data_IF_419302475037
#
_entry.id   IF_419302475037
#
_cell.length_a   1.000
_cell.length_b   1.000
_cell.length_c   1.000
_cell.angle_alpha   90.00
_cell.angle_beta   90.00
_cell.angle_gamma   90.00
#
_symmetry.space_group_name_H-M   'P 1'
#
loop_
_entity.id
_entity.type
_entity.pdbx_description
1 polymer ?
#
# COMPACT_ATOMS: atom_id res chain seq x y z
N UNK A 1 28.51 40.78 -10.02
CA UNK A 1 28.69 39.86 -9.08
C UNK A 1 27.57 38.59 -8.87
N UNK A 2 28.24 37.45 -9.59
CA UNK A 2 27.63 35.92 -10.01
C UNK A 2 27.64 35.69 -8.36
N UNK A 3 26.14 35.38 -8.34
CA UNK A 3 25.92 34.50 -6.58
C UNK A 3 25.73 33.04 -7.31
N UNK A 4 26.83 32.78 -6.97
CA UNK A 4 26.32 30.94 -7.64
C UNK A 4 25.75 30.53 -6.37
N UNK A 5 24.39 29.99 -6.42
CA UNK A 5 23.62 29.50 -5.59
C UNK A 5 24.11 27.97 -4.95
N UNK A 6 24.68 27.64 -4.15
CA UNK A 6 25.02 26.48 -3.94
C UNK A 6 23.66 25.35 -3.73
N UNK A 7 23.31 23.91 -4.35
CA UNK A 7 22.42 23.60 -4.21
C UNK A 7 22.91 22.81 -3.84
N UNK A 8 22.48 22.42 -2.04
CA UNK A 8 22.53 21.26 -1.26
C UNK A 8 21.78 20.34 -1.60
N UNK A 9 22.46 18.85 -1.83
CA UNK A 9 22.17 17.92 -2.42
C UNK A 9 21.85 17.47 -0.86
N UNK A 10 20.34 17.34 -0.39
CA UNK A 10 20.29 16.52 0.93
C UNK A 10 20.30 15.14 0.70
N UNK A 11 21.42 14.42 0.71
CA UNK A 11 21.52 12.96 1.01
C UNK A 11 20.59 12.85 2.04
N UNK A 12 19.26 11.66 0.85
CA UNK A 12 18.64 10.87 2.22
C UNK A 12 19.74 9.89 3.14
N UNK A 13 19.54 9.98 4.40
CA UNK A 13 20.56 8.45 4.03
C UNK A 13 20.24 7.34 4.20
N UNK A 14 20.59 6.68 3.81
CA UNK A 14 20.04 5.13 3.10
C UNK A 14 20.11 4.90 4.47
N UNK A 15 18.69 4.26 5.32
CA UNK A 15 18.49 3.90 6.72
C UNK A 15 19.57 2.48 6.59
N UNK A 16 21.23 2.43 7.46
CA UNK A 16 21.57 1.42 8.16
C UNK A 16 20.92 -0.35 8.44
N UNK A 17 21.65 -0.80 8.45
CA UNK A 17 20.98 -2.32 9.56
C UNK A 17 20.69 -1.83 11.13
N UNK A 18 21.74 -0.59 11.37
CA UNK A 18 22.19 -0.35 12.83
C UNK A 18 20.70 0.27 13.34
N UNK A 19 20.45 1.20 12.28
CA UNK A 19 18.95 1.98 12.44
C UNK A 19 18.03 1.56 12.27
N UNK A 20 17.73 0.61 11.52
CA UNK A 20 16.92 -0.44 11.56
C UNK A 20 16.84 -1.17 12.87
N UNK A 21 17.51 -2.00 13.71
CA UNK A 21 17.48 -2.67 15.01
C UNK A 21 17.32 -1.34 15.94
N UNK A 22 17.45 0.00 15.97
CA UNK A 22 17.33 0.79 16.84
C UNK A 22 15.93 1.59 16.73
N UNK A 23 15.10 1.53 15.56
CA UNK A 23 14.07 1.11 15.13
C UNK A 23 13.06 0.46 15.87
N UNK A 24 13.03 -0.71 15.53
CA UNK A 24 12.68 -2.37 15.96
C UNK A 24 12.73 -2.07 17.51
N UNK A 25 13.63 -1.76 18.27
CA UNK A 25 13.41 -1.19 19.44
C UNK A 25 12.50 -0.46 20.12
N UNK A 26 12.25 1.06 19.63
CA UNK A 26 11.17 2.05 19.61
C UNK A 26 10.14 1.04 19.37
N UNK A 27 9.77 0.61 18.05
CA UNK A 27 8.64 -0.30 17.86
C UNK A 27 8.15 -0.81 19.02
N UNK A 28 8.73 -1.72 19.64
CA UNK A 28 8.66 -2.60 20.53
C UNK A 28 8.06 -2.00 21.47
N UNK A 29 8.74 -1.03 21.94
CA UNK A 29 8.22 -0.42 22.99
C UNK A 29 6.92 0.96 23.36
N UNK A 30 7.24 0.99 21.88
CA UNK A 30 5.48 1.91 21.33
C UNK A 30 4.21 0.82 21.79
N UNK A 31 4.29 -0.18 21.04
CA UNK A 31 3.55 -1.24 21.40
C UNK A 31 3.22 -2.01 22.29
N UNK A 32 4.03 -2.24 23.34
CA UNK A 32 4.05 -2.69 24.59
C UNK A 32 3.08 -1.71 25.57
N UNK A 33 3.86 -0.66 25.21
CA UNK A 33 3.00 1.09 25.60
C UNK A 33 1.48 0.72 25.47
N UNK A 34 0.98 0.31 24.19
CA UNK A 34 -0.28 0.21 23.41
C UNK A 34 -0.97 -1.24 24.05
N UNK A 35 -0.52 -2.00 25.32
CA UNK A 35 -0.99 -3.12 25.34
C UNK A 35 -0.79 -4.72 24.70
N UNK A 36 0.30 -4.56 23.62
CA UNK A 36 0.10 -5.74 22.81
C UNK A 36 1.45 -6.67 23.84
N UNK A 37 1.04 -7.45 23.80
CA UNK A 37 1.55 -8.58 24.36
C UNK A 37 3.03 -8.94 24.26
N UNK A 38 4.28 -9.45 25.29
CA UNK A 38 5.43 -9.99 24.38
C UNK A 38 5.08 -10.87 23.58
N UNK A 39 4.32 -12.13 23.92
CA UNK A 39 4.75 -12.96 23.29
C UNK A 39 3.92 -12.94 21.61
N UNK A 40 3.23 -11.74 21.67
CA UNK A 40 2.75 -11.65 20.17
C UNK A 40 4.10 -10.59 19.85
N UNK A 41 4.58 -9.75 20.22
CA UNK A 41 5.79 -8.64 20.11
C UNK A 41 6.66 -9.70 19.04
N UNK A 42 7.39 -11.27 20.03
CA UNK A 42 8.16 -11.90 19.76
C UNK A 42 7.58 -12.93 18.52
N UNK A 43 6.49 -13.46 18.19
CA UNK A 43 6.25 -14.12 17.13
C UNK A 43 6.00 -13.12 15.96
N UNK A 44 5.71 -11.84 16.41
CA UNK A 44 5.60 -11.40 14.84
C UNK A 44 6.86 -10.27 14.47
N UNK A 45 7.65 -10.08 15.28
CA UNK A 45 9.02 -9.10 15.03
C UNK A 45 10.40 -10.23 15.03
N UNK A 46 10.16 -11.75 15.30
CA UNK A 46 11.36 -12.14 15.36
C UNK A 46 12.33 -12.13 14.02
N UNK A 47 13.46 -11.98 13.39
CA UNK A 47 13.84 -12.51 12.49
C UNK A 47 13.31 -11.73 11.17
N UNK A 48 12.91 -10.29 11.45
CA UNK A 48 12.55 -9.44 10.27
C UNK A 48 13.79 -8.88 10.35
N UNK A 49 13.85 -8.25 9.32
CA UNK A 49 14.95 -7.94 8.13
C UNK A 49 14.25 -6.45 7.15
N UNK A 50 15.18 -5.90 7.31
CA UNK A 50 14.92 -4.28 6.30
C UNK A 50 14.63 -4.89 4.75
N UNK A 51 14.06 -4.89 4.17
CA UNK A 51 13.86 -4.74 2.70
C UNK A 51 14.52 -3.38 2.12
N UNK A 52 15.27 -3.56 1.17
CA UNK A 52 15.61 -2.35 0.55
C UNK A 52 14.74 -1.88 -0.34
N UNK A 53 14.00 -2.60 -1.48
CA UNK A 53 13.43 -2.76 -2.05
C UNK A 53 11.84 -2.41 -1.85
N UNK A 54 11.58 -2.62 -0.48
CA UNK A 54 10.37 -2.05 -0.44
C UNK A 54 10.35 -0.58 0.27
N UNK A 55 11.56 0.22 0.50
CA UNK A 55 11.65 1.05 0.95
C UNK A 55 11.89 2.32 -0.50
N UNK A 56 12.70 1.61 -1.79
CA UNK A 56 12.85 1.73 -2.77
C UNK A 56 11.40 1.82 -3.51
N UNK A 57 10.32 1.24 -3.54
CA UNK A 57 9.07 1.19 -3.97
C UNK A 57 8.11 2.28 -3.90
N UNK A 58 8.51 2.31 -2.44
CA UNK A 58 7.52 3.41 -1.38
C UNK A 58 8.32 4.21 -1.85
N UNK A 59 9.08 5.20 -1.99
CA UNK A 59 9.85 6.65 -2.73
C UNK A 59 9.68 6.68 -4.19
N UNK A 60 8.85 5.36 -5.05
CA UNK A 60 8.98 5.13 -6.41
C UNK A 60 7.41 4.85 -6.89
N UNK A 61 6.53 5.57 -6.47
CA UNK A 61 4.69 5.55 -5.82
C UNK A 61 4.55 5.76 -7.79
N UNK A 62 4.22 5.21 -8.38
CA UNK A 62 3.57 5.22 -9.91
C UNK A 62 2.72 6.23 -10.13
N UNK A 63 1.57 6.36 -9.34
CA UNK A 63 0.83 7.86 -8.90
C UNK A 63 1.43 9.37 -9.12
N UNK A 64 2.47 10.10 -8.45
CA UNK A 64 3.14 10.64 -8.92
C UNK A 64 4.04 10.91 -10.33
N UNK A 65 4.11 9.26 -10.78
CA UNK A 65 5.11 9.69 -12.03
C UNK A 65 4.35 9.24 -13.30
N UNK A 66 3.57 8.72 -13.59
CA UNK A 66 2.12 7.96 -14.54
C UNK A 66 1.17 9.24 -14.89
N UNK A 67 1.14 9.53 -16.18
CA UNK A 67 -0.19 10.25 -16.74
C UNK A 67 -1.49 9.33 -17.15
N UNK A 68 -2.32 10.47 -16.57
CA UNK A 68 -3.58 9.64 -16.95
C UNK A 68 -3.93 8.54 -17.55
N UNK A 69 -3.32 9.21 -18.84
CA UNK A 69 -3.88 8.06 -19.80
C UNK A 69 -3.02 6.23 -19.51
N UNK A 70 -1.65 7.04 -19.22
CA UNK A 70 -1.12 5.20 -19.07
C UNK A 70 -1.80 4.80 -17.73
N UNK A 71 -1.88 5.87 -16.50
CA UNK A 71 -3.11 5.13 -15.30
C UNK A 71 -3.92 3.83 -15.40
N UNK A 72 -5.11 4.37 -16.78
CA UNK A 72 -6.05 4.02 -17.55
C UNK A 72 -5.60 2.68 -18.48
N UNK A 73 -4.69 2.93 -19.00
CA UNK A 73 -4.40 1.79 -19.80
C UNK A 73 -3.66 0.67 -19.05
N UNK A 74 -3.65 0.48 -17.99
CA UNK A 74 -2.38 -0.27 -17.54
C UNK A 74 -3.95 -0.95 -16.40
N UNK A 75 -4.14 0.05 -15.69
CA UNK A 75 -5.22 -0.10 -14.45
C UNK A 75 -6.68 -0.78 -15.10
N UNK A 76 -7.14 -0.67 -16.45
CA UNK A 76 -8.68 -0.17 -16.46
C UNK A 76 -8.60 -1.02 -18.05
N UNK A 77 -8.06 -2.51 -17.61
CA UNK A 77 -8.18 -3.31 -19.38
C UNK A 77 -9.58 -3.98 -19.20
N UNK A 78 -9.81 -4.59 -20.27
CA UNK A 78 -11.20 -5.45 -21.04
C UNK A 78 -11.45 -6.45 -20.12
N UNK A 79 -10.14 -7.38 -19.93
CA UNK A 79 -9.90 -8.40 -18.87
C UNK A 79 -11.01 -7.74 -17.98
N UNK A 80 -10.00 -6.73 -17.26
CA UNK A 80 -10.74 -6.57 -15.29
C UNK A 80 -12.34 -6.44 -15.43
N UNK A 81 -12.68 -5.80 -16.55
CA UNK A 81 -14.11 -5.66 -17.14
C UNK A 81 -15.34 -6.44 -16.94
N UNK A 82 -14.51 -7.48 -17.98
CA UNK A 82 -14.95 -9.46 -18.17
C UNK A 82 -15.31 -10.09 -16.67
N UNK A 83 -14.24 -10.05 -16.21
CA UNK A 83 -14.39 -10.45 -14.68
C UNK A 83 -15.00 -9.43 -13.73
N UNK A 84 -14.85 -8.46 -14.09
CA UNK A 84 -16.13 -7.52 -13.23
C UNK A 84 -17.37 -7.86 -12.99
N UNK A 85 -17.66 -8.28 -14.26
CA UNK A 85 -19.12 -8.35 -15.13
C UNK A 85 -19.40 -9.63 -13.92
N UNK A 86 -18.62 -10.89 -14.70
CA UNK A 86 -18.71 -12.02 -13.83
C UNK A 86 -19.13 -12.14 -12.23
N UNK A 87 -17.94 -11.28 -11.66
CA UNK A 87 -17.95 -11.08 -9.84
C UNK A 87 -19.65 -10.69 -9.76
N UNK A 88 -19.51 -9.73 -10.47
CA UNK A 88 -21.02 -8.72 -10.01
C UNK A 88 -22.45 -9.74 -9.98
N UNK A 89 -22.00 -10.92 -11.15
CA UNK A 89 -23.05 -11.70 -11.03
C UNK A 89 -22.66 -12.82 -9.77
N UNK A 90 -21.90 -13.36 -9.51
CA UNK A 90 -21.54 -14.29 -8.95
C UNK A 90 -22.14 -13.82 -7.31
N UNK A 91 -21.88 -13.08 -6.88
CA UNK A 91 -21.63 -12.23 -5.19
C UNK A 91 -22.93 -10.70 -4.83
N UNK A 92 -24.15 -11.63 -6.18
CA UNK A 92 -24.92 -10.63 -6.43
C UNK A 92 -25.28 -10.16 -5.04
N UNK A 93 -26.02 -11.36 -4.27
CA UNK A 93 -26.87 -11.27 -3.18
C UNK A 93 -25.79 -10.43 -2.34
N UNK A 94 -24.32 -10.77 -1.87
CA UNK A 94 -23.69 -10.17 -1.48
C UNK A 94 -23.52 -8.82 -1.37
N UNK A 95 -23.05 -8.48 -2.39
CA UNK A 95 -22.92 -6.99 -3.08
C UNK A 95 -24.26 -6.32 -2.75
N UNK A 96 -25.81 -6.84 -3.14
CA UNK A 96 -27.03 -6.46 -2.37
C UNK A 96 -27.21 -5.86 -1.02
N UNK A 97 -26.62 -6.82 -0.39
CA UNK A 97 -26.64 -6.40 1.27
C UNK A 97 -25.33 -5.32 1.54
N UNK A 98 -24.55 -5.62 1.35
CA UNK A 98 -23.55 -4.45 1.40
C UNK A 98 -23.89 -3.20 0.98
N UNK A 99 -24.45 -3.21 -0.43
CA UNK A 99 -25.03 -1.94 -0.80
C UNK A 99 -25.36 -1.00 -0.18
N UNK A 100 -26.82 -2.29 0.31
CA UNK A 100 -27.54 -1.30 1.19
C UNK A 100 -27.35 -1.15 2.49
N UNK A 101 -26.31 -1.85 2.97
CA UNK A 101 -25.92 -1.38 4.31
C UNK A 101 -25.28 0.06 4.23
N UNK A 102 -24.40 0.12 3.51
CA UNK A 102 -23.13 0.88 3.26
C UNK A 102 -24.06 2.14 2.28
N UNK A 103 -24.74 2.28 1.39
CA UNK A 103 -25.17 2.64 0.51
C UNK A 103 -24.15 3.11 -0.72
N UNK A 104 -23.31 2.38 -0.60
CA UNK A 104 -22.24 2.28 -1.94
C UNK A 104 -22.49 1.72 -3.15
N UNK A 105 -23.06 1.74 -4.32
CA UNK A 105 -23.61 1.30 -5.50
C UNK A 105 -22.29 -0.24 -5.82
N UNK A 106 -22.94 -1.49 -5.64
CA UNK A 106 -22.16 -2.49 -6.13
C UNK A 106 -21.13 -2.46 -6.98
N UNK A 107 -21.09 -1.75 -8.30
CA UNK A 107 -20.42 -1.28 -9.59
C UNK A 107 -19.31 -1.29 -8.76
N UNK A 108 -19.12 0.38 -7.64
CA UNK A 108 -17.88 0.70 -7.73
C UNK A 108 -16.98 -0.28 -6.23
N UNK A 109 -17.64 -0.99 -5.71
CA UNK A 109 -17.15 -2.23 -4.38
C UNK A 109 -16.43 -3.30 -5.31
N UNK A 110 -17.24 -3.90 -6.80
CA UNK A 110 -16.58 -5.19 -7.54
C UNK A 110 -15.26 -4.30 -8.36
N UNK A 111 -15.44 -2.89 -8.77
CA UNK A 111 -14.61 -2.16 -9.58
C UNK A 111 -13.04 -1.83 -8.60
N UNK A 112 -13.10 -1.35 -7.24
CA UNK A 112 -12.28 -1.54 -6.26
C UNK A 112 -11.53 -3.02 -6.07
N UNK A 113 -12.46 -3.66 -5.79
CA UNK A 113 -12.10 -4.95 -5.47
C UNK A 113 -11.32 -5.31 -6.63
N UNK A 114 -11.73 -5.14 -7.92
CA UNK A 114 -10.82 -5.36 -9.10
C UNK A 114 -9.63 -4.94 -9.42
N UNK A 115 -9.39 -3.71 -9.16
CA UNK A 115 -8.29 -2.62 -9.49
C UNK A 115 -7.11 -2.77 -8.12
N UNK A 116 -7.76 -3.36 -6.44
CA UNK A 116 -6.68 -3.53 -5.89
C UNK A 116 -5.92 -4.89 -5.60
N UNK A 117 -6.76 -6.14 -5.92
CA UNK A 117 -6.28 -7.59 -5.97
C UNK A 117 -6.57 -8.47 -7.64
N UNK A 118 -7.20 -7.84 -8.06
CA UNK A 118 -7.44 -8.51 -9.12
C UNK A 118 -8.94 -9.73 -8.68
N UNK A 119 -9.90 -9.50 -7.93
CA UNK A 119 -10.68 -9.93 -7.17
C UNK A 119 -10.30 -11.40 -6.66
N UNK A 120 -8.90 -11.02 -5.83
CA UNK A 120 -8.52 -12.30 -4.98
C UNK A 120 -6.95 -11.91 -4.95
#
# INVERSE_FOLDING_TARGET
MLLLGLLMFVSMPVAHADDFAAWMQGLRAEARAAGISKATLDAALTDIELIPRVVELDRSQPEFKMTLDRYLGQFVSSSRQATAAQKLVEHAELLDAVSKKYGVQKRYIVTFWGIETSFG
#
